data_IF_083903127071
#
_entry.id   IF_083903127071
#
_cell.length_a   1.000
_cell.length_b   1.000
_cell.length_c   1.000
_cell.angle_alpha   90.00
_cell.angle_beta   90.00
_cell.angle_gamma   90.00
#
_symmetry.space_group_name_H-M   'P 1'
#
loop_
_entity.id
_entity.type
_entity.pdbx_description
1 polymer ?
#
# COMPACT_ATOMS: atom_id res chain seq x y z
N UNK A 1 2.27 6.70 1.86
CA UNK A 1 2.45 7.73 3.48
C UNK A 1 1.24 8.59 2.17
N UNK A 2 1.57 9.48 1.30
CA UNK A 2 1.16 10.59 0.69
C UNK A 2 -0.46 10.23 0.60
N UNK A 3 -1.07 9.63 -0.16
CA UNK A 3 -2.26 8.97 -0.19
C UNK A 3 -3.19 8.47 0.78
N UNK A 4 -2.09 8.39 2.31
CA UNK A 4 -3.09 7.89 3.59
C UNK A 4 -2.84 9.02 4.39
N UNK A 5 -1.90 9.62 4.44
CA UNK A 5 -2.08 11.50 5.31
C UNK A 5 -2.46 12.34 4.47
N UNK A 6 -2.63 12.46 3.42
CA UNK A 6 -2.63 13.90 1.99
C UNK A 6 -3.58 13.60 1.50
N UNK A 7 -4.59 12.52 1.58
CA UNK A 7 -5.23 12.09 0.26
C UNK A 7 -5.07 12.34 -1.21
N UNK A 8 -4.80 11.27 -1.89
CA UNK A 8 -3.93 11.97 -3.69
C UNK A 8 -5.67 11.52 -4.50
N UNK A 9 -6.12 12.77 -5.12
CA UNK A 9 -7.13 12.85 -6.02
C UNK A 9 -6.80 13.49 -7.56
N UNK A 10 -7.27 12.44 -8.24
CA UNK A 10 -6.97 12.60 -9.49
C UNK A 10 -5.53 13.26 -10.01
N UNK A 11 -4.30 12.32 -9.46
CA UNK A 11 -2.76 12.51 -9.41
C UNK A 11 -2.49 13.60 -8.94
N UNK A 12 -2.92 14.12 -8.10
CA UNK A 12 -2.31 15.78 -7.30
C UNK A 12 -3.10 15.39 -5.32
N UNK A 13 -2.10 16.13 -4.77
CA UNK A 13 -2.37 16.69 -3.62
C UNK A 13 -2.18 18.18 -3.38
N UNK A 14 -3.42 18.49 -2.32
CA UNK A 14 -3.55 19.60 -1.84
C UNK A 14 -2.94 19.66 -0.98
N UNK A 15 -1.90 20.71 -0.72
CA UNK A 15 -1.25 21.39 0.86
C UNK A 15 -1.39 22.46 0.82
N UNK A 16 -1.07 22.99 2.01
CA UNK A 16 -0.79 25.00 2.79
C UNK A 16 0.47 25.20 1.89
N UNK A 17 0.32 26.44 1.46
CA UNK A 17 1.33 27.03 0.72
C UNK A 17 2.30 27.16 1.92
N UNK A 18 2.48 26.76 3.17
CA UNK A 18 3.27 26.94 3.92
C UNK A 18 4.40 25.98 4.12
N UNK A 19 3.49 24.50 3.58
CA UNK A 19 4.27 23.31 3.71
C UNK A 19 5.50 23.59 2.45
N UNK A 20 4.84 24.36 1.76
CA UNK A 20 6.12 24.67 -0.01
C UNK A 20 6.45 25.79 0.40
N UNK A 21 6.73 25.92 1.95
CA UNK A 21 7.61 27.26 1.91
C UNK A 21 7.28 28.58 1.81
N UNK A 22 6.18 28.60 1.34
CA UNK A 22 5.95 29.95 1.28
C UNK A 22 5.14 30.70 2.38
N UNK A 23 5.12 32.09 2.81
CA UNK A 23 4.74 32.56 3.79
C UNK A 23 3.09 33.08 3.75
N UNK A 24 2.45 32.72 2.74
CA UNK A 24 1.23 33.03 3.12
C UNK A 24 0.47 32.10 3.47
N UNK A 25 -0.14 32.54 4.62
CA UNK A 25 -0.92 31.40 5.11
C UNK A 25 -2.39 31.14 5.24
N UNK A 26 -2.99 30.08 4.87
CA UNK A 26 -4.93 30.00 4.22
C UNK A 26 -4.78 29.45 3.40
N UNK A 27 -3.56 29.48 2.08
CA UNK A 27 -4.06 29.32 0.92
C UNK A 27 -3.74 27.33 0.60
N UNK A 28 -4.36 27.05 -0.42
CA UNK A 28 -4.20 25.57 -0.66
C UNK A 28 -3.17 25.75 -2.08
N UNK A 29 -1.97 25.02 -2.18
CA UNK A 29 -1.61 24.65 -3.22
C UNK A 29 -1.60 23.01 -3.60
N UNK A 30 -2.10 22.97 -5.32
CA UNK A 30 -2.32 21.61 -5.74
C UNK A 30 -0.67 21.21 -6.71
N UNK A 31 -0.48 20.25 -5.88
CA UNK A 31 0.64 19.45 -6.36
C UNK A 31 0.32 18.05 -6.77
N UNK A 32 0.73 18.20 -8.60
CA UNK A 32 0.59 17.02 -9.32
C UNK A 32 1.79 16.19 -9.15
N UNK A 33 1.27 14.46 -8.74
CA UNK A 33 2.27 13.64 -8.24
C UNK A 33 2.16 12.60 -9.46
N UNK A 34 2.94 12.62 -10.55
CA UNK A 34 2.53 11.51 -11.88
C UNK A 34 3.76 11.06 -12.69
N UNK A 35 4.12 10.36 -13.08
CA UNK A 35 5.55 9.99 -14.20
C UNK A 35 5.75 11.01 -14.73
N UNK A 36 5.16 12.97 -14.86
CA UNK A 36 6.29 13.66 -15.65
C UNK A 36 6.93 14.07 -15.07
N UNK A 37 7.08 13.84 -13.83
CA UNK A 37 7.99 14.24 -12.41
C UNK A 37 9.34 13.15 -12.52
N UNK A 38 10.63 13.19 -12.72
CA UNK A 38 11.76 12.36 -13.09
C UNK A 38 11.57 11.88 -11.44
N UNK A 39 12.08 12.87 -10.37
CA UNK A 39 12.22 12.65 -9.13
C UNK A 39 10.84 11.75 -8.61
N UNK A 40 9.53 12.01 -8.59
CA UNK A 40 8.54 11.41 -8.32
C UNK A 40 8.60 10.00 -8.48
N UNK A 41 8.74 9.27 -10.03
CA UNK A 41 8.99 8.32 -10.59
C UNK A 41 10.47 7.26 -10.15
N UNK A 42 11.15 8.32 -9.41
CA UNK A 42 12.11 7.66 -8.67
C UNK A 42 11.58 6.92 -7.55
N UNK A 43 11.53 7.57 -6.36
CA UNK A 43 10.84 7.85 -5.25
C UNK A 43 9.73 6.96 -4.90
N UNK A 44 8.39 7.54 -5.20
CA UNK A 44 7.22 7.20 -5.17
C UNK A 44 7.11 5.93 -4.58
N UNK A 45 7.60 4.74 -5.26
CA UNK A 45 7.74 3.19 -4.95
C UNK A 45 8.50 3.07 -4.01
N UNK A 46 9.06 3.49 -3.34
CA UNK A 46 10.50 3.32 -2.52
C UNK A 46 9.67 3.27 -0.95
N UNK A 47 10.10 2.76 0.20
CA UNK A 47 9.95 2.88 1.47
C UNK A 47 10.56 4.36 2.01
N UNK A 48 9.45 4.94 3.08
CA UNK A 48 9.62 5.96 3.02
C UNK A 48 11.08 6.30 3.80
N UNK A 49 11.02 5.60 4.57
CA UNK A 49 12.50 5.73 5.23
C UNK A 49 13.74 6.32 4.23
N UNK A 50 13.67 5.39 2.99
CA UNK A 50 14.40 5.28 1.83
C UNK A 50 14.50 6.62 0.96
N UNK A 51 13.05 7.08 1.17
CA UNK A 51 13.10 8.50 0.78
C UNK A 51 13.74 9.60 0.78
N UNK A 52 13.06 9.70 2.08
CA UNK A 52 14.23 10.74 3.40
C UNK A 52 15.88 10.89 3.01
N UNK A 53 16.02 9.79 3.20
CA UNK A 53 17.91 9.37 2.77
C UNK A 53 18.37 9.78 1.45
N UNK A 54 17.31 9.57 -0.07
CA UNK A 54 17.43 9.60 -1.29
C UNK A 54 17.12 11.31 -1.48
N UNK A 55 16.33 11.90 -0.67
CA UNK A 55 16.30 13.38 -1.24
C UNK A 55 17.21 14.18 -0.13
N UNK A 56 17.56 14.02 1.25
CA UNK A 56 19.03 14.46 1.84
C UNK A 56 20.10 14.13 1.01
N UNK A 57 20.44 13.31 0.60
CA UNK A 57 21.86 12.96 -0.22
C UNK A 57 21.76 13.79 -1.94
N UNK A 58 20.61 14.01 -2.13
CA UNK A 58 20.36 14.63 -3.56
C UNK A 58 20.36 15.62 -3.50
N UNK A 59 20.00 16.75 -2.29
CA UNK A 59 19.97 18.11 -1.89
C UNK A 59 21.11 18.87 -1.48
N UNK A 60 21.92 17.55 -0.42
CA UNK A 60 23.21 17.74 -0.28
C UNK A 60 24.66 18.15 -1.85
N UNK A 61 24.41 16.85 -2.58
CA UNK A 61 25.19 16.60 -3.68
C UNK A 61 25.20 18.19 -4.56
N UNK A 62 23.91 18.45 -5.03
CA UNK A 62 23.42 20.00 -5.53
C UNK A 62 23.97 21.22 -4.60
N UNK A 63 24.43 21.07 -3.54
CA UNK A 63 25.27 22.14 -2.80
C UNK A 63 26.44 22.25 -2.28
N UNK A 64 26.74 20.88 -3.07
CA UNK A 64 28.77 20.62 -3.11
C UNK A 64 28.75 20.98 -4.49
N UNK A 65 27.87 20.28 -5.46
CA UNK A 65 28.31 21.11 -7.25
C UNK A 65 28.30 22.63 -7.15
N UNK A 66 27.19 23.23 -6.59
CA UNK A 66 27.47 24.57 -6.25
C UNK A 66 28.39 25.04 -5.67
N UNK A 67 29.30 24.61 -4.47
CA UNK A 67 30.50 25.15 -4.25
C UNK A 67 32.09 24.85 -5.48
N UNK A 68 31.92 23.90 -5.34
CA UNK A 68 32.56 23.22 -6.77
C UNK A 68 32.74 24.41 -8.26
N UNK A 69 31.30 24.28 -8.99
CA UNK A 69 31.08 25.83 -9.82
C UNK A 69 31.87 26.81 -9.34
N UNK A 70 31.43 27.31 -7.88
CA UNK A 70 32.52 28.63 -7.72
C UNK A 70 33.58 29.06 -7.80
N UNK A 71 34.22 27.74 -6.84
CA UNK A 71 35.43 27.63 -6.53
C UNK A 71 36.62 27.20 -7.64
N UNK A 72 36.27 25.96 -8.94
CA UNK A 72 36.59 25.93 -9.91
C UNK A 72 36.44 25.79 -11.29
N UNK A 73 37.78 26.32 -11.85
CA UNK A 73 37.17 26.56 -13.67
C UNK A 73 36.64 24.77 -14.04
N UNK A 74 35.31 24.97 -14.50
CA UNK A 74 34.81 23.71 -15.32
C UNK A 74 35.16 24.16 -16.94
N UNK A 75 34.91 22.46 -17.29
CA UNK A 75 34.60 22.05 -18.21
C UNK A 75 33.47 22.63 -18.80
N UNK A 76 32.85 22.77 -20.40
CA UNK A 76 31.68 23.06 -20.71
C UNK A 76 30.58 21.94 -20.26
N UNK A 77 31.04 20.60 -20.47
CA UNK A 77 30.51 19.51 -20.59
C UNK A 77 29.44 19.52 -18.48
N UNK A 78 31.18 19.64 -17.91
CA UNK A 78 29.99 19.76 -16.50
C UNK A 78 29.25 20.88 -16.33
N UNK A 79 29.47 22.30 -16.82
CA UNK A 79 28.55 23.29 -16.76
C UNK A 79 27.24 23.13 -17.11
N UNK A 80 26.99 21.87 -18.53
CA UNK A 80 25.94 21.53 -19.07
C UNK A 80 25.22 20.71 -17.90
N UNK A 81 25.85 19.30 -17.52
CA UNK A 81 25.52 18.61 -16.33
C UNK A 81 24.68 19.39 -15.31
N UNK A 82 25.85 20.81 -14.91
CA UNK A 82 25.40 21.29 -13.86
C UNK A 82 23.83 22.39 -14.04
N UNK A 83 23.71 22.70 -15.00
CA UNK A 83 22.34 23.40 -15.51
C UNK A 83 21.28 22.86 -15.37
N UNK A 84 21.00 21.37 -16.03
CA UNK A 84 20.45 20.12 -16.19
C UNK A 84 19.87 20.02 -14.60
N UNK A 85 20.87 19.55 -13.36
CA UNK A 85 20.97 20.14 -12.23
C UNK A 85 20.14 20.72 -11.39
N UNK A 86 20.11 21.68 -11.71
CA UNK A 86 20.00 23.47 -11.32
C UNK A 86 18.38 23.26 -11.67
N UNK A 87 17.56 22.92 -13.07
CA UNK A 87 16.44 23.25 -13.90
C UNK A 87 15.67 21.81 -12.82
N UNK A 88 16.26 21.14 -11.82
CA UNK A 88 15.52 19.66 -10.69
C UNK A 88 15.36 20.41 -9.71
N UNK A 89 15.91 21.60 -9.45
CA UNK A 89 16.25 22.10 -7.85
C UNK A 89 14.53 22.39 -7.63
N UNK A 90 14.06 22.80 -8.47
CA UNK A 90 12.68 23.39 -8.05
C UNK A 90 11.58 21.46 -7.64
N UNK A 91 11.75 20.75 -7.90
CA UNK A 91 10.83 19.37 -8.15
C UNK A 91 11.78 18.74 -6.90
N UNK A 92 12.87 18.58 -6.74
CA UNK A 92 13.54 18.08 -5.08
C UNK A 92 13.46 19.13 -4.28
N UNK A 93 12.98 20.48 -4.19
CA UNK A 93 12.71 21.45 -2.90
C UNK A 93 11.54 20.81 -2.65
N UNK A 94 10.50 20.75 -3.73
CA UNK A 94 8.70 20.45 -3.44
C UNK A 94 8.86 19.20 -2.81
N UNK A 95 9.74 18.20 -2.82
CA UNK A 95 9.59 16.68 -2.59
C UNK A 95 10.19 16.53 -1.50
N UNK A 96 11.47 17.43 -1.01
CA UNK A 96 11.91 17.43 0.69
C UNK A 96 11.09 18.28 1.28
N UNK A 97 10.36 19.15 1.11
CA UNK A 97 9.23 19.69 1.37
C UNK A 97 7.58 19.06 2.07
N UNK A 98 7.34 18.15 0.86
CA UNK A 98 6.52 17.10 0.94
C UNK A 98 7.07 15.82 2.19
N UNK A 99 8.16 15.64 1.96
CA UNK A 99 8.72 15.04 3.32
C UNK A 99 8.88 15.30 4.27
N UNK A 100 9.67 16.28 4.54
CA UNK A 100 9.67 16.95 5.89
C UNK A 100 7.90 17.23 6.60
N UNK A 101 6.64 17.65 5.65
CA UNK A 101 5.75 17.63 6.48
C UNK A 101 5.23 16.02 6.55
N UNK A 102 5.56 15.16 5.93
CA UNK A 102 5.00 14.17 6.47
C UNK A 102 5.79 13.39 7.16
N UNK A 103 7.24 13.50 7.87
CA UNK A 103 8.09 13.14 8.27
C UNK A 103 7.51 13.70 10.05
N UNK A 104 6.73 14.79 9.45
CA UNK A 104 5.64 15.75 11.02
C UNK A 104 5.14 14.62 12.06
N UNK A 105 4.62 13.92 10.71
CA UNK A 105 3.43 12.64 11.25
C UNK A 105 4.13 11.71 11.78
N UNK A 106 5.23 10.95 10.97
CA UNK A 106 5.57 9.50 10.78
C UNK A 106 6.22 9.43 12.39
N UNK A 107 7.26 10.60 12.90
CA UNK A 107 7.82 11.26 14.36
C UNK A 107 7.02 11.25 15.01
N UNK A 108 5.58 10.72 15.08
CA UNK A 108 5.12 11.15 16.27
C UNK A 108 5.03 10.01 17.22
N UNK A 109 4.72 9.07 18.75
CA UNK A 109 4.77 8.52 19.30
C UNK A 109 3.63 7.59 18.76
N UNK A 110 2.66 8.16 18.85
CA UNK A 110 1.27 7.32 18.85
C UNK A 110 0.93 7.30 17.52
N UNK A 111 1.82 7.67 16.29
CA UNK A 111 2.03 6.97 14.98
C UNK A 111 2.51 5.42 15.13
N UNK A 112 4.22 5.51 15.58
CA UNK A 112 4.64 4.30 16.18
C UNK A 112 4.13 3.29 17.16
N UNK A 113 3.50 3.70 17.78
CA UNK A 113 2.52 3.08 18.82
C UNK A 113 1.31 2.07 18.23
N UNK A 114 0.35 2.58 17.25
CA UNK A 114 -0.50 2.74 16.16
C UNK A 114 0.16 1.42 15.36
N UNK A 115 1.19 2.06 14.63
CA UNK A 115 2.37 0.47 13.57
C UNK A 115 2.19 -0.40 14.33
N UNK A 116 3.08 -0.86 15.87
CA UNK A 116 3.12 -1.47 16.53
C UNK A 116 2.10 -2.65 16.81
N UNK A 117 0.82 -1.99 17.09
CA UNK A 117 -0.33 -2.72 17.36
C UNK A 117 -0.76 -3.03 15.65
N UNK A 118 -0.71 -2.16 14.91
CA UNK A 118 -1.57 -3.37 13.62
C UNK A 118 -0.57 -4.35 13.36
N UNK A 119 1.06 -4.08 13.56
CA UNK A 119 1.46 -5.64 13.12
C UNK A 119 1.63 -6.73 14.43
N UNK A 120 1.29 -6.52 15.65
CA UNK A 120 0.69 -7.25 16.53
C UNK A 120 -0.39 -8.02 16.60
N UNK A 121 -1.56 -7.20 15.31
CA UNK A 121 -2.67 -7.46 15.07
C UNK A 121 -2.53 -8.41 13.67
N UNK A 122 -1.58 -8.13 12.95
CA UNK A 122 -1.51 -9.56 11.89
C UNK A 122 -0.59 -10.39 12.14
N UNK A 123 -0.30 -10.64 13.64
CA UNK A 123 0.84 -11.88 13.83
C UNK A 123 -0.13 -12.78 14.60
N UNK A 124 -1.33 -12.51 14.98
CA UNK A 124 -2.82 -12.25 15.96
C UNK A 124 -1.84 -12.86 17.79
N UNK A 125 -0.92 -12.08 17.94
CA UNK A 125 -0.41 -11.94 19.29
C UNK A 125 -0.94 -11.07 19.98
N UNK A 126 -1.42 -11.11 21.28
CA UNK A 126 -1.55 -9.88 22.27
C UNK A 126 -3.21 -9.88 22.21
N UNK A 127 -4.08 -10.69 22.12
CA UNK A 127 -5.54 -10.05 22.19
C UNK A 127 -5.63 -9.28 22.58
N UNK A 128 -5.54 -9.27 24.18
CA UNK A 128 -6.13 -8.37 24.84
C UNK A 128 -5.34 -6.71 24.96
N UNK A 129 -3.83 -6.35 24.56
CA UNK A 129 -3.42 -5.00 24.21
C UNK A 129 -3.42 -4.74 22.87
N UNK A 130 -4.05 -5.54 22.16
CA UNK A 130 -4.75 -4.47 20.94
C UNK A 130 -6.18 -4.30 21.10
N UNK A 131 -7.05 -5.22 22.47
CA UNK A 131 -8.30 -4.81 22.39
C UNK A 131 -8.37 -3.48 23.92
N UNK A 132 -7.09 -3.44 24.58
CA UNK A 132 -7.58 -2.47 25.09
C UNK A 132 -6.22 -1.05 24.53
N UNK A 133 -5.79 -1.14 23.51
CA UNK A 133 -5.91 -0.21 22.69
C UNK A 133 -6.71 0.76 21.87
N UNK A 134 -7.35 -0.46 21.29
CA UNK A 134 -9.07 0.57 20.96
C UNK A 134 -9.11 1.17 22.01
N UNK A 135 -10.11 0.30 22.87
CA UNK A 135 -10.38 0.92 24.03
C UNK A 135 -10.03 1.55 24.27
N UNK A 136 -8.57 2.66 24.34
CA UNK A 136 -8.70 3.23 25.19
C UNK A 136 -8.20 4.62 23.62
N UNK A 137 -8.38 4.18 22.60
CA UNK A 137 -8.65 5.24 21.61
C UNK A 137 -10.15 5.79 21.66
N UNK A 138 -11.04 4.96 21.74
CA UNK A 138 -12.48 5.48 21.81
C UNK A 138 -12.14 6.49 22.95
N UNK A 139 -12.16 6.26 24.09
CA UNK A 139 -12.06 6.85 25.21
C UNK A 139 -11.29 8.34 25.24
N UNK A 140 -9.88 8.21 24.70
CA UNK A 140 -9.55 9.29 24.00
C UNK A 140 -10.49 9.98 22.86
N UNK A 141 -11.39 9.55 22.55
CA UNK A 141 -11.94 10.54 21.12
C UNK A 141 -10.93 10.44 19.98
N UNK A 142 -10.50 9.50 19.58
CA UNK A 142 -9.57 9.75 18.33
C UNK A 142 -10.13 10.05 16.73
N UNK A 143 -9.91 9.95 16.25
CA UNK A 143 -10.70 10.17 15.18
C UNK A 143 -11.50 8.97 14.64
N UNK A 144 -12.79 8.62 14.46
CA UNK A 144 -13.27 7.54 14.37
C UNK A 144 -12.65 6.40 13.30
N UNK A 145 -12.32 7.48 12.12
CA UNK A 145 -12.12 6.69 10.87
C UNK A 145 -10.65 5.68 11.64
N UNK A 146 -9.85 6.24 12.31
CA UNK A 146 -8.60 5.46 12.78
C UNK A 146 -9.14 4.27 13.53
N UNK A 147 -9.95 4.43 14.76
CA UNK A 147 -10.32 3.45 15.19
C UNK A 147 -10.92 2.51 14.58
N UNK A 148 -12.23 2.64 13.38
CA UNK A 148 -12.79 1.66 12.74
C UNK A 148 -11.65 1.08 11.98
N UNK A 149 -10.75 1.67 11.69
CA UNK A 149 -9.80 0.82 10.66
C UNK A 149 -9.06 0.06 11.35
N UNK A 150 -8.68 0.10 12.98
CA UNK A 150 -7.90 -0.94 13.90
C UNK A 150 -9.06 -1.44 14.26
N UNK A 151 -10.01 -1.63 14.38
CA UNK A 151 -11.13 -2.59 14.65
C UNK A 151 -11.21 -3.72 13.57
N UNK A 152 -11.46 -3.10 12.10
CA UNK A 152 -11.71 -3.87 11.25
C UNK A 152 -10.47 -4.64 11.06
N UNK A 153 -8.90 -4.03 11.31
CA UNK A 153 -8.18 -5.24 10.90
C UNK A 153 -8.34 -6.03 12.36
N UNK A 154 -8.31 -5.87 13.28
CA UNK A 154 -8.94 -6.66 14.78
C UNK A 154 -9.74 -8.00 14.21
N UNK A 155 -10.81 -7.07 13.74
CA UNK A 155 -11.97 -8.34 13.73
C UNK A 155 -11.35 -9.04 12.35
N UNK A 156 -11.28 -8.95 11.01
CA UNK A 156 -10.57 -9.26 10.15
C UNK A 156 -9.77 -10.68 9.98
N UNK A 157 -8.87 -10.17 11.16
CA UNK A 157 -7.28 -11.56 11.20
C UNK A 157 -8.27 -12.39 12.38
N UNK A 158 -9.24 -11.84 13.58
CA UNK A 158 -9.48 -12.81 14.05
C UNK A 158 -10.65 -13.68 13.60
N UNK A 159 -11.35 -13.46 12.67
CA UNK A 159 -12.31 -14.12 11.53
C UNK A 159 -13.79 -13.35 12.65
N UNK A 160 -14.09 -12.03 13.12
CA UNK A 160 -14.71 -11.60 13.64
C UNK A 160 -13.91 -11.57 15.31
N UNK A 161 -14.75 -10.54 16.41
CA UNK A 161 -14.66 -10.84 17.49
C UNK A 161 -15.55 -11.69 18.88
N UNK A 162 -15.44 -12.20 19.87
CA UNK A 162 -16.01 -12.47 20.60
C UNK A 162 -17.07 -11.99 20.75
N UNK A 163 -18.84 -12.16 21.07
CA UNK A 163 -19.92 -11.63 21.16
C UNK A 163 -19.80 -10.80 22.15
N UNK A 164 -19.36 -10.79 23.75
CA UNK A 164 -19.10 -9.90 24.78
C UNK A 164 -18.03 -8.76 24.02
N UNK A 165 -17.12 -8.70 23.63
CA UNK A 165 -16.24 -8.18 22.84
C UNK A 165 -16.57 -6.87 22.25
N UNK A 166 -17.54 -8.00 21.07
CA UNK A 166 -18.36 -7.14 20.24
C UNK A 166 -19.10 -6.09 20.35
N UNK A 167 -20.26 -6.55 21.07
CA UNK A 167 -21.07 -5.99 21.55
C UNK A 167 -20.66 -5.24 22.61
N UNK A 168 -19.86 -4.76 23.79
CA UNK A 168 -19.15 -3.78 24.14
C UNK A 168 -18.60 -2.74 23.07
N UNK A 169 -17.76 -2.87 22.34
CA UNK A 169 -17.09 -2.41 21.82
C UNK A 169 -17.92 -1.44 20.88
N UNK A 170 -19.12 -1.97 20.02
CA UNK A 170 -20.37 -1.32 19.44
C UNK A 170 -20.78 0.04 20.42
N UNK A 171 -20.83 -0.78 21.86
CA UNK A 171 -21.51 0.62 22.69
C UNK A 171 -20.49 1.63 23.30
N UNK A 172 -19.56 1.34 23.53
CA UNK A 172 -18.23 2.61 23.54
C UNK A 172 -18.51 3.15 22.25
N UNK A 173 -18.37 2.89 21.35
CA UNK A 173 -18.17 3.74 19.95
C UNK A 173 -19.76 4.19 19.91
N UNK A 174 -20.47 4.46 19.88
CA UNK A 174 -21.72 4.75 19.89
C UNK A 174 -22.03 5.62 21.15
N UNK A 175 -21.93 5.41 22.47
CA UNK A 175 -21.60 6.53 23.16
C UNK A 175 -20.58 7.23 23.19
N UNK A 176 -19.49 7.23 22.46
CA UNK A 176 -18.28 8.36 21.94
C UNK A 176 -18.38 9.27 21.11
N UNK A 177 -18.88 8.43 20.02
CA UNK A 177 -19.12 9.06 19.00
C UNK A 177 -21.06 9.39 18.60
N UNK A 178 -21.30 8.95 19.42
CA UNK A 178 -22.81 9.35 18.64
C UNK A 178 -23.76 8.24 18.34
N UNK A 179 -24.91 7.89 18.31
CA UNK A 179 -25.88 7.10 18.20
C UNK A 179 -26.21 7.35 16.54
N UNK A 180 -25.86 8.31 16.06
CA UNK A 180 -25.92 8.51 14.12
C UNK A 180 -24.94 7.33 13.44
N UNK A 181 -23.72 6.73 13.99
CA UNK A 181 -23.23 6.22 13.60
C UNK A 181 -23.16 4.20 13.97
N UNK A 182 -24.97 4.14 14.30
CA UNK A 182 -25.46 2.67 14.41
C UNK A 182 -25.52 2.04 13.07
N UNK A 183 -25.79 3.07 11.74
CA UNK A 183 -26.04 2.09 10.60
C UNK A 183 -24.37 2.20 10.06
N UNK A 184 -23.35 3.13 10.44
CA UNK A 184 -21.80 2.36 9.67
C UNK A 184 -21.68 1.69 10.91
N UNK A 185 -21.73 1.27 11.94
CA UNK A 185 -21.45 -0.38 12.37
C UNK A 185 -22.47 -1.29 11.85
N UNK A 186 -23.56 -1.03 11.21
CA UNK A 186 -24.48 -2.33 10.67
C UNK A 186 -24.09 -2.38 9.10
N UNK A 187 -23.88 -0.98 8.36
CA UNK A 187 -22.71 -1.14 7.19
C UNK A 187 -21.33 -2.27 7.45
N UNK A 188 -20.68 -1.76 7.77
CA UNK A 188 -19.68 -3.20 8.62
C UNK A 188 -19.58 -4.06 8.64
N UNK A 189 -21.14 -4.61 9.50
CA UNK A 189 -20.79 -5.78 9.71
C UNK A 189 -21.63 -6.69 8.96
N UNK A 190 -22.11 -6.03 8.16
CA UNK A 190 -22.91 -6.37 6.45
C UNK A 190 -22.39 -6.67 5.29
N UNK A 191 -20.58 -5.78 5.18
CA UNK A 191 -19.87 -5.84 4.67
C UNK A 191 -18.92 -7.15 5.15
N UNK A 192 -19.15 -7.87 6.37
CA UNK A 192 -18.08 -8.89 7.17
C UNK A 192 -16.46 -7.98 7.48
N UNK A 193 -16.48 -6.61 7.74
CA UNK A 193 -15.79 -6.01 8.04
C UNK A 193 -15.43 -5.57 9.76
N UNK A 194 -16.35 -5.73 10.40
CA UNK A 194 -16.46 -5.41 11.75
C UNK A 194 -17.95 -6.56 11.90
N UNK A 195 -17.84 -7.58 12.67
CA UNK A 195 -18.67 -9.16 12.74
C UNK A 195 -17.69 -9.37 14.09
N UNK A 196 -19.56 -10.33 14.75
CA UNK A 196 -19.07 -11.54 15.67
C UNK A 196 -18.36 -12.83 14.94
N UNK A 197 -18.03 -13.09 15.95
CA UNK A 197 -17.15 -14.30 15.52
C UNK A 197 -18.11 -15.58 15.66
N UNK A 198 -17.69 -16.53 14.30
CA UNK A 198 -18.46 -17.34 14.24
C UNK A 198 -17.52 -18.82 14.16
N UNK A 199 -16.60 -18.80 13.81
CA UNK A 199 -15.65 -19.45 13.70
C UNK A 199 -14.49 -19.25 14.01
N UNK A 200 -13.64 -20.18 14.62
CA UNK A 200 -11.73 -19.87 14.65
C UNK A 200 -11.45 -19.19 13.77
N UNK A 201 -10.49 -18.18 13.46
CA UNK A 201 -9.34 -17.53 12.09
C UNK A 201 -8.49 -18.21 11.47
N UNK A 202 -8.92 -18.43 10.15
CA UNK A 202 -7.79 -19.31 9.20
C UNK A 202 -6.70 -18.19 8.59
N UNK A 203 -6.73 -16.99 9.34
CA UNK A 203 -5.77 -15.97 9.34
C UNK A 203 -4.33 -16.27 9.18
N UNK A 204 -3.48 -17.28 10.51
CA UNK A 204 -2.11 -17.32 10.50
C UNK A 204 -1.70 -18.49 9.41
N UNK A 205 -3.26 -19.40 9.35
CA UNK A 205 -2.65 -20.51 8.06
C UNK A 205 -2.34 -19.73 6.73
N UNK A 206 -3.01 -19.15 6.51
CA UNK A 206 -2.86 -17.88 5.26
C UNK A 206 -1.81 -17.27 4.91
N UNK A 207 -1.59 -16.64 6.32
CA UNK A 207 -0.21 -15.80 6.45
C UNK A 207 1.44 -16.61 6.47
N UNK A 208 1.13 -17.74 6.84
CA UNK A 208 2.45 -18.58 6.93
C UNK A 208 2.58 -19.22 5.15
N UNK A 209 1.51 -19.71 4.61
CA UNK A 209 1.04 -20.58 3.34
C UNK A 209 1.30 -19.46 2.20
N UNK A 210 1.06 -18.25 2.25
CA UNK A 210 1.83 -16.98 1.16
C UNK A 210 3.05 -16.12 1.65
N UNK A 211 3.45 -16.26 2.89
CA UNK A 211 4.70 -15.59 3.12
C UNK A 211 4.17 -14.18 3.27
N UNK A 212 2.88 -13.94 3.76
CA UNK A 212 2.47 -12.61 4.37
C UNK A 212 3.15 -11.81 5.40
N UNK A 213 3.87 -12.41 6.60
CA UNK A 213 4.19 -11.57 7.70
C UNK A 213 6.23 -12.08 7.47
N UNK A 214 6.99 -11.11 7.23
CA UNK A 214 8.11 -11.38 7.17
C UNK A 214 9.27 -10.62 8.07
N UNK A 215 9.54 -11.11 9.07
CA UNK A 215 10.62 -10.47 10.64
C UNK A 215 11.18 -9.36 9.83
N UNK A 216 12.20 -9.75 9.23
CA UNK A 216 13.43 -8.71 8.49
C UNK A 216 13.10 -8.51 7.03
N UNK A 217 13.23 -7.32 7.08
CA UNK A 217 13.17 -6.36 5.68
C UNK A 217 14.39 -5.62 5.20
N UNK A 218 14.74 -5.44 4.49
CA UNK A 218 15.69 -4.53 4.30
C UNK A 218 14.68 -3.63 3.51
N UNK A 219 14.98 -2.71 3.37
CA UNK A 219 13.92 -1.55 3.31
C UNK A 219 14.49 -1.06 2.04
N UNK A 220 15.73 -0.42 2.17
CA UNK A 220 16.90 0.28 1.22
C UNK A 220 17.43 -0.51 -0.22
N UNK A 221 17.26 -1.99 0.09
CA UNK A 221 17.35 -3.26 -1.33
C UNK A 221 16.57 -4.36 -0.72
N UNK A 222 15.39 -3.80 -1.06
CA UNK A 222 14.60 -4.90 -0.97
C UNK A 222 13.98 -6.05 -2.13
N UNK A 223 14.08 -7.26 -1.52
CA UNK A 223 14.08 -8.55 -2.42
C UNK A 223 12.52 -9.17 -2.58
N UNK A 224 11.83 -8.68 -1.38
CA UNK A 224 10.48 -8.95 -1.57
C UNK A 224 9.39 -8.25 -1.32
N UNK A 225 8.03 -8.08 -1.76
CA UNK A 225 7.16 -6.99 -1.96
C UNK A 225 6.82 -6.66 -0.22
N UNK A 226 7.24 -7.48 0.60
CA UNK A 226 6.78 -6.93 2.17
C UNK A 226 7.58 -5.62 2.51
N UNK A 227 8.73 -4.97 1.94
CA UNK A 227 9.07 -3.58 1.79
C UNK A 227 8.39 -2.48 2.31
N UNK A 228 7.11 -2.52 1.66
CA UNK A 228 6.29 -1.74 1.27
C UNK A 228 5.26 -1.45 2.27
N UNK A 229 5.13 -2.28 3.53
CA UNK A 229 4.83 -2.07 4.77
C UNK A 229 5.21 -2.78 6.03
N UNK A 230 6.78 -2.79 5.52
CA UNK A 230 8.33 -3.09 6.50
C UNK A 230 7.85 -4.30 7.20
N UNK A 231 7.40 -5.43 6.28
CA UNK A 231 7.38 -6.93 7.10
C UNK A 231 6.23 -7.27 6.80
N UNK A 232 4.81 -6.98 5.97
CA UNK A 232 3.52 -7.03 5.55
C UNK A 232 3.04 -7.16 3.91
N UNK A 233 3.78 -8.10 3.41
CA UNK A 233 3.31 -8.68 1.87
C UNK A 233 1.67 -8.59 1.47
N UNK A 234 1.25 -7.50 1.26
CA UNK A 234 -0.30 -7.65 0.88
C UNK A 234 -0.44 -8.97 -0.01
N UNK A 235 -1.38 -9.47 0.36
CA UNK A 235 -2.51 -10.88 0.58
C UNK A 235 -2.72 -10.52 -1.42
N UNK A 236 -3.32 -9.58 -1.55
CA UNK A 236 -3.78 -9.59 -3.08
C UNK A 236 -2.89 -9.51 -3.97
N UNK A 237 -1.72 -8.90 -4.12
CA UNK A 237 -0.62 -9.53 -4.81
C UNK A 237 0.97 -10.44 -4.29
N UNK A 238 0.57 -11.14 -3.61
CA UNK A 238 1.20 -12.49 -3.34
C UNK A 238 0.17 -12.99 -3.98
N UNK A 239 -1.44 -12.99 -4.13
CA UNK A 239 -1.96 -14.17 -5.07
C UNK A 239 -1.55 -13.80 -6.39
N UNK A 240 -1.33 -12.66 -7.06
CA UNK A 240 -0.99 -12.13 -8.42
C UNK A 240 0.42 -13.20 -8.57
N UNK A 241 1.55 -12.57 -7.75
CA UNK A 241 2.74 -13.27 -8.01
C UNK A 241 2.53 -14.51 -8.09
N UNK A 242 1.91 -15.64 -7.28
CA UNK A 242 1.64 -17.11 -7.35
C UNK A 242 0.99 -17.55 -8.42
N UNK A 243 0.27 -16.58 -9.01
CA UNK A 243 -0.55 -16.69 -10.07
C UNK A 243 0.20 -16.93 -11.39
N UNK A 244 1.24 -16.04 -11.58
CA UNK A 244 2.39 -15.86 -12.24
C UNK A 244 3.48 -16.90 -12.67
N UNK A 245 3.86 -16.96 -11.17
CA UNK A 245 5.00 -17.63 -11.34
C UNK A 245 4.73 -19.45 -11.36
N UNK A 246 3.68 -19.58 -10.47
CA UNK A 246 3.67 -20.91 -10.41
C UNK A 246 2.12 -21.59 -10.46
N UNK A 247 1.70 -20.66 -10.62
CA UNK A 247 -0.09 -21.40 -11.29
C UNK A 247 -0.75 -21.50 -9.74
N UNK A 248 -2.36 -21.29 -9.61
CA UNK A 248 -2.99 -21.38 -8.54
C UNK A 248 -2.99 -22.96 -8.05
N UNK A 249 -2.94 -24.05 -8.97
CA UNK A 249 -2.60 -25.46 -7.91
C UNK A 249 -2.04 -25.92 -7.72
N UNK A 250 -1.32 -25.44 -6.66
CA UNK A 250 -0.28 -25.75 -6.10
C UNK A 250 -1.36 -25.16 -4.46
N UNK A 251 -1.64 -24.28 -4.39
CA UNK A 251 -2.44 -23.38 -3.47
C UNK A 251 -3.54 -23.58 -3.17
N UNK A 252 -4.74 -24.92 -4.28
CA UNK A 252 -5.88 -24.69 -4.20
C UNK A 252 -6.47 -25.11 -2.45
N UNK A 253 -6.01 -25.52 -1.72
CA UNK A 253 -6.49 -26.45 -0.66
C UNK A 253 -6.25 -24.60 0.28
N UNK A 254 -5.88 -23.88 0.14
CA UNK A 254 -5.27 -22.83 1.06
C UNK A 254 -6.53 -21.85 0.46
N UNK A 255 -6.47 -21.50 -0.94
CA UNK A 255 -7.70 -20.89 -1.58
C UNK A 255 -8.96 -21.09 -0.94
N UNK A 256 -9.42 -22.03 -0.82
CA UNK A 256 -10.55 -22.65 -0.26
C UNK A 256 -10.79 -22.09 1.02
N UNK A 257 -9.74 -21.39 1.67
CA UNK A 257 -10.01 -20.61 2.65
C UNK A 257 -9.92 -18.96 2.63
N UNK A 258 -9.80 -18.69 1.27
CA UNK A 258 -10.06 -17.22 0.99
C UNK A 258 -11.78 -17.13 1.00
N UNK A 259 -12.42 -16.03 0.37
CA UNK A 259 -13.81 -15.49 0.26
C UNK A 259 -14.11 -15.75 -1.15
N UNK A 260 -14.87 -16.45 -1.91
CA UNK A 260 -15.43 -16.17 -3.03
C UNK A 260 -14.68 -17.64 -4.22
N UNK A 261 -14.86 -17.64 -5.68
CA UNK A 261 -14.86 -18.56 -6.09
C UNK A 261 -13.29 -18.55 -6.78
N UNK A 262 -12.45 -19.93 -7.04
CA UNK A 262 -11.55 -19.43 -7.64
C UNK A 262 -11.16 -20.11 -9.04
N UNK A 263 -11.37 -19.40 -10.29
CA UNK A 263 -11.98 -20.13 -11.52
C UNK A 263 -9.87 -19.60 -12.42
N UNK A 264 -9.81 -20.66 -13.30
CA UNK A 264 -8.47 -20.86 -13.91
C UNK A 264 -9.11 -20.76 -15.42
N UNK A 265 -9.78 -19.69 -15.90
CA UNK A 265 -9.95 -19.93 -17.01
C UNK A 265 -8.95 -20.13 -19.02
N UNK A 266 -8.52 -20.96 -19.34
CA UNK A 266 -7.98 -20.81 -20.43
C UNK A 266 -9.41 -20.67 -21.72
N UNK A 267 -9.07 -19.20 -22.66
CA UNK A 267 -9.66 -19.14 -23.67
C UNK A 267 -8.83 -19.69 -24.49
N UNK A 268 -9.41 -20.81 -25.05
CA UNK A 268 -8.29 -21.70 -26.44
C UNK A 268 -8.49 -20.58 -27.88
N UNK A 269 -7.97 -20.41 -28.01
CA UNK A 269 -8.11 -19.33 -29.51
C UNK A 269 -8.51 -20.69 -30.93
N UNK A 270 -9.75 -20.60 -31.25
CA UNK A 270 -10.44 -21.56 -31.83
C UNK A 270 -9.63 -21.48 -33.11
N UNK A 271 -8.81 -21.77 -33.36
CA UNK A 271 -7.99 -22.34 -34.78
C UNK A 271 -6.59 -22.92 -34.86
N UNK A 272 -6.71 -24.03 -34.38
CA UNK A 272 -5.84 -24.93 -35.81
C UNK A 272 -5.72 -26.70 -34.91
N UNK A 273 -5.98 -27.41 -35.79
CA UNK A 273 -5.73 -28.58 -35.49
C UNK A 273 -4.17 -28.89 -34.81
N UNK A 274 -4.41 -29.32 -33.73
CA UNK A 274 -3.59 -30.45 -32.63
C UNK A 274 -4.12 -31.38 -31.92
N UNK A 275 -4.21 -32.80 -32.82
CA UNK A 275 -4.73 -33.62 -32.42
C UNK A 275 -3.71 -34.30 -31.31
N UNK A 276 -2.99 -33.62 -30.44
CA UNK A 276 -2.09 -34.39 -29.46
C UNK A 276 -2.37 -34.41 -28.00
N UNK A 277 -3.28 -34.57 -27.77
CA UNK A 277 -3.81 -34.68 -26.23
C UNK A 277 -3.34 -35.83 -25.51
N UNK A 278 -2.07 -35.73 -24.82
CA UNK A 278 -1.60 -36.42 -23.67
C UNK A 278 -0.35 -36.63 -22.72
N UNK A 279 -0.32 -35.50 -22.28
CA UNK A 279 0.46 -35.21 -21.23
C UNK A 279 0.62 -34.30 -20.68
N UNK A 280 -0.26 -34.07 -19.15
CA UNK A 280 -0.42 -32.85 -18.18
C UNK A 280 0.73 -32.94 -17.44
N UNK A 281 2.10 -32.80 -18.41
CA UNK A 281 3.52 -32.39 -17.68
C UNK A 281 3.13 -30.72 -18.20
N UNK A 282 2.72 -29.82 -17.01
CA UNK A 282 2.72 -28.82 -17.16
C UNK A 282 3.46 -27.54 -17.39
N UNK A 283 3.94 -27.31 -18.77
CA UNK A 283 5.12 -26.14 -19.09
C UNK A 283 5.00 -24.87 -18.50
N UNK A 284 5.44 -24.94 -17.71
CA UNK A 284 6.03 -23.84 -16.87
C UNK A 284 6.17 -22.22 -17.84
N UNK A 285 5.67 -22.23 -19.09
CA UNK A 285 6.29 -21.61 -20.34
C UNK A 285 4.38 -20.96 -20.57
N UNK A 286 3.89 -20.22 -20.08
CA UNK A 286 2.99 -19.35 -21.01
C UNK A 286 3.86 -17.97 -21.19
N UNK A 287 4.05 -17.90 -22.72
CA UNK A 287 4.59 -16.75 -23.35
C UNK A 287 5.78 -16.18 -22.43
N UNK A 288 7.03 -16.76 -22.57
CA UNK A 288 7.93 -16.30 -23.30
C UNK A 288 8.10 -15.72 -24.70
N UNK A 289 7.93 -14.45 -25.26
CA UNK A 289 7.68 -14.19 -26.33
C UNK A 289 9.20 -14.83 -27.23
N UNK A 290 9.05 -15.36 -28.06
CA UNK A 290 10.31 -15.94 -28.46
C UNK A 290 11.10 -15.05 -29.38
N UNK A 291 11.03 -13.85 -28.96
CA UNK A 291 11.64 -12.55 -29.30
C UNK A 291 12.44 -11.84 -27.74
N UNK A 292 12.04 -12.33 -26.90
CA UNK A 292 12.62 -12.17 -25.88
C UNK A 292 12.42 -10.81 -24.74
N UNK A 293 10.76 -10.80 -25.30
CA UNK A 293 10.24 -9.50 -24.95
C UNK A 293 9.01 -10.11 -23.47
N UNK A 294 9.18 -9.48 -22.39
CA UNK A 294 8.15 -9.77 -21.39
C UNK A 294 7.12 -9.78 -22.22
N UNK A 295 5.97 -10.63 -21.14
CA UNK A 295 4.42 -10.79 -21.71
C UNK A 295 3.44 -9.96 -21.00
N UNK A 296 2.70 -9.32 -21.47
CA UNK A 296 2.00 -8.39 -20.78
C UNK A 296 0.60 -9.18 -19.57
N UNK A 297 0.08 -8.86 -18.47
CA UNK A 297 -0.30 -9.40 -17.64
C UNK A 297 -0.97 -7.90 -17.71
N UNK A 298 -2.71 -8.22 -17.59
CA UNK A 298 -3.71 -7.57 -17.01
C UNK A 298 -4.33 -7.82 -15.61
N UNK A 299 -3.90 -6.75 -14.65
CA UNK A 299 -4.22 -7.23 -13.40
C UNK A 299 -5.41 -6.37 -12.67
N UNK A 300 -6.60 -6.60 -12.84
CA UNK A 300 -8.39 -6.05 -12.33
C UNK A 300 -8.68 -6.05 -11.11
N UNK A 301 -8.52 -5.08 -10.52
CA UNK A 301 -9.38 -5.28 -8.99
C UNK A 301 -10.28 -4.36 -9.20
N UNK A 302 -11.60 -5.29 -8.61
CA UNK A 302 -12.55 -5.01 -8.65
C UNK A 302 -13.01 -4.34 -6.92
N UNK A 303 -13.58 -3.10 -6.69
CA UNK A 303 -13.74 -2.45 -5.32
C UNK A 303 -12.82 -1.72 -4.88
N UNK A 304 -11.13 -1.93 -5.71
CA UNK A 304 -10.12 -0.46 -5.73
C UNK A 304 -9.16 -1.61 -5.00
N UNK A 305 -8.09 -0.57 -5.50
CA UNK A 305 -6.44 -0.60 -4.99
C UNK A 305 -6.24 0.26 -4.73
N UNK A 306 -4.93 0.34 -3.77
CA UNK A 306 -4.10 0.79 -2.90
C UNK A 306 -2.66 1.49 -3.75
N UNK A 307 -2.31 3.01 -3.39
CA UNK A 307 -0.82 2.77 -3.60
C UNK A 307 0.27 2.01 -3.74
N UNK A 308 -0.06 1.40 -1.86
CA UNK A 308 0.90 0.20 -1.76
C UNK A 308 1.03 -0.63 -3.06
N UNK A 309 -0.23 -1.59 -3.11
CA UNK A 309 -0.18 -2.59 -3.83
C UNK A 309 -0.11 -1.87 -5.31
N UNK A 310 0.15 -1.07 -5.77
CA UNK A 310 0.42 -0.11 -7.48
C UNK A 310 1.99 -0.57 -7.01
N UNK A 311 2.53 -0.09 -6.04
CA UNK A 311 4.13 -0.04 -5.91
C UNK A 311 4.56 -1.30 -5.54
N UNK A 312 4.09 -2.23 -5.41
CA UNK A 312 4.07 -4.34 -4.93
C UNK A 312 4.07 -4.97 -6.37
N UNK A 313 3.62 -4.39 -7.07
CA UNK A 313 2.97 -4.68 -8.57
C UNK A 313 4.65 -4.16 -9.54
N UNK A 314 4.17 -2.77 -9.26
CA UNK A 314 5.75 -2.23 -10.04
C UNK A 314 6.93 -2.77 -9.72
N UNK A 315 7.21 -3.51 -8.14
CA UNK A 315 8.64 -3.78 -7.96
C UNK A 315 8.72 -5.37 -8.58
N UNK A 316 7.41 -5.84 -8.63
CA UNK A 316 7.56 -7.15 -8.80
C UNK A 316 7.82 -7.29 -10.57
N UNK A 317 7.35 -6.58 -11.42
CA UNK A 317 7.70 -6.30 -12.65
C UNK A 317 9.02 -5.90 -13.03
N UNK A 318 9.94 -5.08 -12.09
CA UNK A 318 11.23 -4.85 -11.84
C UNK A 318 12.07 -5.82 -11.50
N UNK A 319 11.73 -7.47 -11.03
CA UNK A 319 12.75 -8.38 -10.73
C UNK A 319 13.08 -8.72 -11.34
N UNK A 320 14.18 -9.71 -11.42
CA UNK A 320 14.95 -10.48 -12.00
C UNK A 320 14.13 -11.61 -12.09
N UNK A 321 14.48 -12.63 -13.63
CA UNK A 321 12.81 -13.53 -13.78
C UNK A 321 11.15 -13.31 -13.69
N UNK A 322 11.66 -12.42 -13.74
CA UNK A 322 9.93 -11.95 -13.74
C UNK A 322 9.90 -11.62 -15.54
N UNK A 323 9.05 -12.51 -15.85
CA UNK A 323 8.88 -12.96 -17.28
C UNK A 323 7.05 -11.86 -17.88
N UNK A 324 7.04 -10.79 -16.48
CA UNK A 324 5.59 -10.23 -17.58
C UNK A 324 5.93 -8.77 -17.04
N UNK A 325 4.86 -8.01 -17.95
CA UNK A 325 5.12 -6.46 -17.14
C UNK A 325 3.61 -6.18 -16.74
N UNK A 326 2.94 -5.42 -16.17
CA UNK A 326 1.72 -5.20 -15.48
C UNK A 326 0.86 -4.34 -16.39
N UNK A 327 -0.34 -4.55 -16.10
CA UNK A 327 -1.46 -3.54 -16.74
C UNK A 327 -2.09 -3.37 -15.66
N UNK A 328 -2.52 -2.17 -14.62
CA UNK A 328 -3.46 -2.41 -13.66
C UNK A 328 -4.94 -1.70 -13.93
N UNK A 329 -5.88 -2.25 -13.85
CA UNK A 329 -7.61 -2.05 -13.76
C UNK A 329 -7.82 -2.07 -12.92
N UNK A 330 -8.60 -1.36 -12.27
CA UNK A 330 -9.28 -0.96 -11.22
C UNK A 330 -10.61 -0.20 -11.27
N UNK A 331 -11.52 -0.02 -10.45
CA UNK A 331 -12.89 0.35 -10.10
C UNK A 331 -12.43 2.02 -9.79
N UNK A 332 -11.49 2.06 -8.65
CA UNK A 332 -11.13 3.00 -7.61
C UNK A 332 -9.78 2.86 -7.07
N UNK A 333 -9.01 3.93 -6.92
CA UNK A 333 -8.03 4.09 -6.04
C UNK A 333 -8.08 4.52 -4.74
N UNK A 334 -8.28 3.60 -3.69
CA UNK A 334 -8.43 3.64 -2.45
C UNK A 334 -7.50 3.50 -1.68
N UNK A 335 -7.83 3.91 -0.47
CA UNK A 335 -6.77 3.45 0.95
C UNK A 335 -8.35 3.35 2.38
N UNK A 336 -7.31 3.11 3.18
CA UNK A 336 -8.26 2.50 4.56
C UNK A 336 -9.30 4.00 5.15
N UNK A 337 -8.66 4.58 4.63
CA UNK A 337 -9.74 5.86 5.02
C UNK A 337 -10.82 5.78 4.19
N UNK A 338 -10.67 6.16 3.13
CA UNK A 338 -11.72 6.27 1.92
C UNK A 338 -12.73 5.03 2.11
N UNK A 339 -11.92 4.08 2.33
CA UNK A 339 -13.18 2.94 2.23
C UNK A 339 -13.78 3.22 3.25
N UNK A 340 -13.64 3.59 4.54
CA UNK A 340 -14.68 3.33 5.62
C UNK A 340 -15.43 5.04 5.12
N UNK A 341 -15.20 5.64 4.82
CA UNK A 341 -15.78 6.84 4.66
C UNK A 341 -16.96 6.72 3.99
N UNK A 342 -17.16 5.76 2.49
CA UNK A 342 -18.10 4.92 1.94
C UNK A 342 -19.10 4.46 2.85
N UNK A 343 -18.79 3.79 3.90
CA UNK A 343 -19.42 3.15 4.96
C UNK A 343 -20.18 3.79 6.03
N UNK A 344 -19.34 5.07 6.23
CA UNK A 344 -20.23 5.75 7.54
C UNK A 344 -21.50 6.20 7.25
N UNK A 345 -21.84 6.52 5.88
CA UNK A 345 -22.96 7.08 5.32
C UNK A 345 -23.23 8.40 5.44
N UNK A 346 -22.64 9.50 6.38
CA UNK A 346 -22.62 10.46 6.89
C UNK A 346 -21.65 11.39 5.74
N UNK A 347 -21.37 12.63 5.27
CA UNK A 347 -20.41 13.86 5.05
C UNK A 347 -20.90 14.59 5.63
N UNK A 348 -19.98 14.91 6.65
CA UNK A 348 -20.09 16.31 7.62
C UNK A 348 -20.10 17.38 6.35
#
# INVERSE_FOLDING_TARGET
MIGSILQINNGSVEVDTTVMGSQQDGKKVKVPLNSSDKLFKEIRDMNFEVVVQVLRQKATSIQQDYAEVKSQSQSVSELKDFVKKLNSLPEIARHVNLAQHLQSFTSKPSFHARLDIEQTLLELQNYDICFEYIEEMIHKQESLANVLRLLVLFSITNSGLPKKNFDYLRREILHSYGFEHMPTLYNLEKAGLFKKQESKSNWLAIARAFQLIVEETDTANPKDISYIFSGYAPLSIRLVQHAIRSGWRSMEEILKLLPGPHVDLKRGVPNSNSLLDANPAFQSNFDRVTDGRRSLALVVFIGGISFAEIAALRFLSSQEGMGYDFLIGTTKIINGTTLLETLMGYKD
#
